data_IF_555648055532
#
_entry.id   IF_555648055532
#
_cell.length_a   1.000
_cell.length_b   1.000
_cell.length_c   1.000
_cell.angle_alpha   90.00
_cell.angle_beta   90.00
_cell.angle_gamma   90.00
#
_symmetry.space_group_name_H-M   'P 1'
#
loop_
_entity.id
_entity.type
_entity.pdbx_description
1 polymer ?
#
# COMPACT_ATOMS: atom_id res chain seq x y z
N UNK A 1 20.82 15.46 11.19
CA UNK A 1 20.64 14.47 10.61
C UNK A 1 20.30 13.95 8.91
N UNK A 2 19.41 15.26 8.41
CA UNK A 2 19.77 15.70 6.72
C UNK A 2 21.44 15.05 6.58
N UNK A 3 22.72 16.05 7.16
CA UNK A 3 23.72 15.98 6.26
C UNK A 3 24.37 14.25 6.28
N UNK A 4 23.98 13.50 7.84
CA UNK A 4 24.10 12.18 8.05
C UNK A 4 23.42 11.38 6.58
N UNK A 5 22.37 11.56 6.47
CA UNK A 5 21.47 10.84 5.47
C UNK A 5 22.05 11.08 4.22
N UNK A 6 22.16 12.25 3.69
CA UNK A 6 22.61 12.40 2.24
C UNK A 6 24.17 11.88 2.31
N UNK A 7 24.74 11.55 3.69
CA UNK A 7 26.21 11.10 3.40
C UNK A 7 26.59 9.84 3.13
N UNK A 8 25.53 9.46 3.87
CA UNK A 8 25.42 7.12 4.33
C UNK A 8 24.15 6.80 3.77
N UNK A 9 23.35 7.65 3.20
CA UNK A 9 21.73 6.81 2.58
C UNK A 9 21.18 6.16 3.42
N UNK A 10 21.94 6.34 4.85
CA UNK A 10 21.14 5.11 5.95
C UNK A 10 21.19 5.52 7.24
N UNK A 11 20.40 6.15 8.37
CA UNK A 11 20.68 6.51 9.16
C UNK A 11 19.92 5.32 10.64
N UNK A 12 20.56 5.43 11.60
CA UNK A 12 19.51 4.74 12.99
C UNK A 12 19.11 5.47 13.60
N UNK A 13 18.09 5.87 14.27
CA UNK A 13 17.51 6.62 15.50
C UNK A 13 17.12 5.53 16.37
N UNK A 14 17.69 5.90 17.53
CA UNK A 14 17.55 4.71 18.47
C UNK A 14 16.75 5.82 20.05
N UNK A 15 16.18 5.64 20.99
CA UNK A 15 15.86 5.68 21.74
C UNK A 15 14.64 6.90 22.25
N UNK A 16 13.76 6.30 20.41
CA UNK A 16 12.88 7.47 20.10
C UNK A 16 11.43 6.52 20.57
N UNK A 17 10.27 7.01 21.12
CA UNK A 17 9.55 6.24 21.65
C UNK A 17 8.49 6.17 20.17
N UNK A 18 7.40 5.48 20.30
CA UNK A 18 6.46 5.53 19.06
C UNK A 18 6.10 6.51 18.77
N UNK A 19 5.69 7.34 19.26
CA UNK A 19 4.99 8.93 18.59
C UNK A 19 6.13 9.84 18.11
N UNK A 20 6.94 10.04 18.85
CA UNK A 20 8.28 10.84 18.21
C UNK A 20 8.55 10.17 16.65
N UNK A 21 8.41 8.69 17.07
CA UNK A 21 8.91 7.96 15.23
C UNK A 21 8.64 9.05 14.19
N UNK A 22 7.15 8.77 14.18
CA UNK A 22 6.41 10.03 13.03
C UNK A 22 6.33 11.02 12.80
N UNK A 23 6.97 11.17 14.21
CA UNK A 23 7.44 13.16 13.88
C UNK A 23 8.62 13.62 13.40
N UNK A 24 9.74 13.20 13.70
CA UNK A 24 11.14 12.70 13.11
C UNK A 24 11.09 12.44 11.41
N UNK A 25 10.53 11.27 11.10
CA UNK A 25 10.21 10.81 10.34
C UNK A 25 9.35 12.31 9.06
N UNK A 26 8.73 12.44 9.47
CA UNK A 26 7.65 13.52 8.97
C UNK A 26 8.45 14.74 8.49
N UNK A 27 9.72 15.20 9.64
CA UNK A 27 9.94 16.08 9.48
C UNK A 27 11.16 15.89 8.61
N UNK A 28 11.83 14.27 8.85
CA UNK A 28 13.03 14.39 7.15
C UNK A 28 12.54 14.20 5.98
N UNK A 29 10.84 13.91 5.92
CA UNK A 29 10.39 13.71 4.34
C UNK A 29 9.99 14.83 4.19
N UNK A 30 9.82 16.03 4.63
CA UNK A 30 9.19 17.42 4.35
C UNK A 30 10.25 18.51 4.34
N UNK A 31 11.35 18.43 4.88
CA UNK A 31 12.99 18.78 4.42
C UNK A 31 13.22 18.27 3.25
N UNK A 32 13.15 17.62 2.93
CA UNK A 32 13.50 16.58 1.82
C UNK A 32 13.05 16.87 0.66
N UNK A 33 11.59 17.07 0.96
CA UNK A 33 10.18 17.38 -0.12
C UNK A 33 10.39 15.79 -0.82
N UNK A 34 10.43 14.88 0.14
CA UNK A 34 10.32 13.05 -0.95
C UNK A 34 8.98 12.48 -0.20
N UNK A 35 8.04 11.92 -0.67
CA UNK A 35 7.31 11.41 -0.29
C UNK A 35 8.11 10.03 0.48
N UNK A 36 7.43 9.39 1.36
CA UNK A 36 6.97 8.50 2.73
C UNK A 36 6.70 6.68 2.21
N UNK A 37 7.83 6.18 2.46
CA UNK A 37 7.57 4.63 2.88
C UNK A 37 7.50 4.15 4.26
N UNK A 38 6.62 3.44 4.86
CA UNK A 38 6.69 3.21 6.71
C UNK A 38 6.83 1.48 6.05
N UNK A 39 7.73 1.08 6.80
CA UNK A 39 7.69 -0.48 6.71
C UNK A 39 7.58 -1.25 7.94
N UNK A 40 6.77 -1.72 8.56
CA UNK A 40 6.62 -1.99 10.25
C UNK A 40 6.52 -3.49 10.11
N UNK A 41 6.91 -4.40 10.97
CA UNK A 41 6.73 -5.67 11.60
C UNK A 41 5.26 -6.31 11.12
N UNK A 42 4.16 -5.70 11.72
CA UNK A 42 2.67 -5.69 11.62
C UNK A 42 2.12 -5.17 10.96
N UNK A 43 0.50 -5.71 10.55
CA UNK A 43 -0.17 -4.64 10.35
C UNK A 43 -0.84 -3.76 11.71
N UNK A 44 -0.97 -4.16 12.61
CA UNK A 44 -1.69 -3.38 13.66
C UNK A 44 -0.49 -1.96 13.71
N UNK A 45 0.82 -2.20 13.61
CA UNK A 45 2.28 -1.43 13.77
C UNK A 45 1.56 -0.62 12.32
N UNK A 46 1.23 -0.83 11.59
CA UNK A 46 1.03 -0.10 10.47
C UNK A 46 0.22 0.54 10.04
N UNK A 47 -1.33 -0.12 10.35
CA UNK A 47 -2.88 0.81 10.69
C UNK A 47 -2.71 1.79 12.08
N UNK A 48 -1.63 1.65 13.25
CA UNK A 48 -0.97 2.64 13.63
C UNK A 48 -0.19 4.07 13.31
N UNK A 49 0.51 3.84 12.28
CA UNK A 49 1.38 4.48 11.70
C UNK A 49 0.32 5.24 10.71
N UNK A 50 -0.26 4.61 9.65
CA UNK A 50 -0.88 5.48 9.24
C UNK A 50 -1.92 6.84 10.10
N UNK A 51 -2.40 6.34 11.06
CA UNK A 51 -3.30 7.34 11.38
C UNK A 51 -2.51 8.26 12.28
N UNK A 52 -1.43 7.87 12.31
CA UNK A 52 -0.31 8.95 12.82
C UNK A 52 0.11 9.97 11.81
N UNK A 53 0.47 9.69 10.76
CA UNK A 53 0.81 10.53 9.76
C UNK A 53 -0.59 11.27 9.07
N UNK A 54 -1.72 10.79 8.79
CA UNK A 54 -2.62 11.24 9.02
C UNK A 54 -3.53 12.71 10.08
N UNK A 55 -3.25 12.48 11.04
CA UNK A 55 -3.32 13.38 12.58
C UNK A 55 -2.03 14.71 11.85
N UNK A 56 -0.69 14.26 11.37
CA UNK A 56 0.29 15.33 11.13
C UNK A 56 0.04 16.12 9.67
N UNK A 57 -1.29 15.69 9.24
CA UNK A 57 -1.70 16.47 7.52
C UNK A 57 -0.87 15.67 7.04
N UNK A 58 -0.06 15.05 6.45
CA UNK A 58 -0.37 14.05 5.09
C UNK A 58 -1.45 14.07 4.54
N UNK A 59 -0.51 14.08 3.23
CA UNK A 59 -1.67 14.89 1.81
C UNK A 59 -2.98 13.37 1.27
N UNK A 60 -1.94 12.43 1.56
CA UNK A 60 -2.40 11.12 1.31
C UNK A 60 -1.43 10.06 1.77
N UNK A 61 -2.35 9.39 2.43
CA UNK A 61 -1.65 7.95 3.64
C UNK A 61 -2.20 6.60 2.87
N UNK A 62 -1.99 6.02 2.27
CA UNK A 62 -2.00 4.92 1.70
C UNK A 62 -1.42 3.96 2.48
N UNK A 63 -2.38 2.79 3.02
CA UNK A 63 -2.05 1.47 3.86
C UNK A 63 -2.62 0.55 2.33
N UNK A 64 -1.10 -0.45 2.57
CA UNK A 64 -0.73 -1.24 1.60
C UNK A 64 -0.59 -2.71 2.25
N UNK A 65 -1.58 -3.08 1.87
CA UNK A 65 -2.41 -4.42 2.85
C UNK A 65 -1.28 -5.85 1.94
N UNK A 66 -0.61 -6.63 3.60
CA UNK A 66 0.20 -8.03 3.19
C UNK A 66 -0.45 -9.03 3.69
N UNK A 67 -0.01 -10.11 3.14
CA UNK A 67 -0.77 -11.67 3.85
C UNK A 67 0.49 -11.87 4.33
N UNK A 68 -0.23 -13.07 5.15
CA UNK A 68 1.09 -13.94 6.27
C UNK A 68 0.70 -15.65 5.34
N UNK A 69 -0.27 -15.52 4.37
CA UNK A 69 -0.13 -16.89 3.57
C UNK A 69 0.89 -17.20 2.66
N UNK A 70 1.04 -18.57 2.57
CA UNK A 70 2.27 -18.53 1.41
C UNK A 70 2.35 -18.07 -0.07
N UNK A 71 3.01 -17.55 -0.64
CA UNK A 71 2.68 -17.30 -2.04
C UNK A 71 2.27 -18.70 -3.05
N UNK A 72 2.83 -20.04 -2.54
CA UNK A 72 2.35 -21.13 -3.41
C UNK A 72 1.02 -21.55 -3.07
N UNK A 73 0.63 -21.02 -2.28
CA UNK A 73 -1.09 -21.38 -1.73
C UNK A 73 -1.74 -21.75 -3.27
N UNK A 74 -2.70 -23.17 -2.90
CA UNK A 74 -3.22 -23.00 -4.22
C UNK A 74 -4.91 -22.06 -4.54
N UNK A 75 -4.63 -21.65 -3.33
CA UNK A 75 -6.01 -20.60 -3.55
C UNK A 75 -5.83 -18.86 -3.96
N UNK A 76 -6.76 -18.26 -3.86
CA UNK A 76 -6.39 -16.56 -4.09
C UNK A 76 -6.50 -16.18 -2.78
N UNK A 77 -5.48 -15.05 -3.02
CA UNK A 77 -6.25 -14.08 -1.51
C UNK A 77 -7.49 -13.51 -1.52
N UNK A 78 -7.72 -13.33 -0.37
CA UNK A 78 -9.07 -12.01 -0.42
C UNK A 78 -9.02 -10.74 -1.22
N UNK A 79 -10.42 -10.40 -1.58
CA UNK A 79 -10.23 -9.59 -2.93
C UNK A 79 -9.63 -8.18 -2.10
N UNK A 80 -10.23 -8.19 -1.13
CA UNK A 80 -10.14 -6.78 -0.62
C UNK A 80 -8.44 -6.44 -0.21
N UNK A 81 -7.44 -7.07 0.16
CA UNK A 81 -6.23 -7.03 0.54
C UNK A 81 -5.57 -6.70 -1.32
N UNK A 82 -5.98 -8.05 -2.32
CA UNK A 82 -5.32 -7.52 -3.74
C UNK A 82 -6.21 -6.00 -4.15
N UNK A 83 -6.62 -5.31 -4.17
CA UNK A 83 -7.40 -4.18 -4.14
C UNK A 83 -6.72 -3.27 -3.69
N UNK A 84 -6.41 -2.97 -2.22
CA UNK A 84 -5.81 -2.34 -1.65
C UNK A 84 -4.52 -2.17 -1.90
N UNK A 85 -3.87 -3.27 -2.71
CA UNK A 85 -2.41 -3.31 -3.39
C UNK A 85 -2.68 -2.41 -4.80
N UNK A 86 -3.72 -2.90 -5.59
CA UNK A 86 -4.38 -2.17 -7.05
C UNK A 86 -3.93 -0.83 -6.71
N UNK A 87 -4.86 -0.29 -5.59
CA UNK A 87 -5.44 1.09 -5.27
C UNK A 87 -3.81 1.81 -4.73
N UNK A 88 -3.03 0.85 -4.07
CA UNK A 88 -1.63 1.92 -4.10
C UNK A 88 -0.65 1.58 -5.67
N UNK A 89 -1.02 0.93 -6.30
CA UNK A 89 -0.05 0.71 -7.64
C UNK A 89 -0.92 1.62 -9.13
N UNK A 90 -2.11 1.78 -8.52
CA UNK A 90 -2.80 2.69 -9.29
C UNK A 90 -2.45 4.64 -9.20
N UNK A 91 -2.55 4.81 -7.43
CA UNK A 91 -1.96 6.13 -7.36
C UNK A 91 -0.39 6.28 -7.67
N UNK A 92 0.44 5.26 -7.61
CA UNK A 92 1.82 5.23 -8.12
C UNK A 92 1.84 5.66 -9.67
N UNK A 93 1.09 5.09 -10.80
CA UNK A 93 0.83 5.37 -11.95
C UNK A 93 0.03 6.38 -12.23
N UNK A 94 -1.13 7.35 -11.54
CA UNK A 94 -1.56 8.42 -11.89
C UNK A 94 -0.08 9.47 -11.43
N UNK A 95 0.99 9.40 -10.59
CA UNK A 95 1.94 10.21 -10.16
C UNK A 95 1.72 10.77 -8.82
N UNK A 96 1.08 9.95 -7.67
CA UNK A 96 0.75 10.47 -6.73
C UNK A 96 2.02 10.85 -5.70
N UNK A 97 3.19 10.42 -5.62
CA UNK A 97 4.47 9.85 -5.19
C UNK A 97 5.57 11.40 -5.50
N UNK A 98 4.82 12.24 -6.46
CA UNK A 98 5.35 13.40 -7.08
C UNK A 98 5.13 14.23 -5.75
N UNK A 99 4.13 14.18 -5.45
CA UNK A 99 3.74 15.01 -4.01
C UNK A 99 4.56 14.29 -2.74
N UNK A 100 5.25 15.48 -1.95
CA UNK A 100 6.23 14.48 -0.62
C UNK A 100 5.09 14.80 0.57
N UNK A 101 3.65 14.73 0.05
CA UNK A 101 2.84 14.52 1.04
C UNK A 101 2.19 13.24 0.44
N UNK A 102 2.48 12.64 0.09
CA UNK A 102 2.22 10.78 -0.66
C UNK A 102 3.22 10.18 0.74
N UNK A 103 2.64 9.18 1.49
CA UNK A 103 2.91 7.93 2.11
C UNK A 103 2.36 6.94 1.76
N UNK A 104 3.31 6.20 1.88
CA UNK A 104 2.73 4.55 1.97
C UNK A 104 3.39 3.72 3.37
N UNK A 105 2.34 3.09 3.43
CA UNK A 105 2.67 2.62 5.07
C UNK A 105 1.86 0.71 4.86
N UNK A 106 3.25 0.14 5.14
CA UNK A 106 3.25 -1.02 5.10
C UNK A 106 3.90 -2.20 5.85
N UNK A 107 3.96 -3.39 6.10
CA UNK A 107 4.60 -4.12 6.67
C UNK A 107 5.79 -4.94 6.09
N UNK A 108 7.00 -5.39 6.28
CA UNK A 108 7.78 -5.56 6.22
C UNK A 108 7.88 -6.75 4.93
N UNK A 109 6.61 -7.77 4.98
CA UNK A 109 5.81 -8.69 4.17
C UNK A 109 5.96 -7.65 2.21
N UNK A 110 6.13 -6.52 2.27
CA UNK A 110 5.68 -6.11 0.66
C UNK A 110 6.90 -5.55 -0.18
N UNK A 111 8.13 -6.20 0.76
CA UNK A 111 9.99 -6.51 0.13
C UNK A 111 9.61 -7.77 -0.46
N UNK A 112 8.85 -8.80 0.09
CA UNK A 112 8.96 -9.86 -0.67
C UNK A 112 8.40 -9.44 -1.97
N UNK A 113 9.09 -10.50 -3.34
CA UNK A 113 8.43 -10.24 -4.40
C UNK A 113 7.29 -11.19 -4.38
N UNK A 114 6.07 -10.38 -4.94
CA UNK A 114 4.40 -10.61 -5.03
C UNK A 114 4.00 -9.64 -6.11
N UNK A 115 4.63 -9.25 -7.10
CA UNK A 115 4.13 -8.72 -7.88
C UNK A 115 4.40 -8.78 -9.59
N UNK A 116 3.45 -8.51 -10.40
CA UNK A 116 3.81 -8.56 -11.84
C UNK A 116 5.22 -7.68 -11.85
N UNK A 117 6.28 -7.99 -12.93
CA UNK A 117 6.63 -6.26 -13.00
C UNK A 117 6.66 -5.54 -13.40
N UNK A 118 6.86 -4.27 -13.48
CA UNK A 118 6.37 -3.15 -13.79
C UNK A 118 5.72 -2.64 -15.30
N UNK A 119 6.52 -3.62 -15.54
CA UNK A 119 6.49 -3.60 -17.84
C UNK A 119 5.25 -4.57 -18.40
N UNK A 120 5.48 -5.40 -17.50
CA UNK A 120 3.62 -6.53 -17.70
C UNK A 120 2.29 -5.67 -16.70
N UNK A 121 2.87 -5.01 -15.96
CA UNK A 121 1.76 -4.04 -15.06
C UNK A 121 0.80 -3.10 -15.73
N UNK A 122 1.87 -2.49 -16.41
CA UNK A 122 1.61 -1.14 -16.92
C UNK A 122 0.71 -0.95 -18.29
N UNK A 123 0.72 -2.13 -19.10
CA UNK A 123 -0.68 -2.69 -20.55
C UNK A 123 -1.82 -2.70 -19.79
N UNK A 124 -1.70 -3.02 -18.64
CA UNK A 124 -2.97 -3.58 -17.58
C UNK A 124 -3.40 -2.12 -17.40
N UNK A 125 -3.12 -1.18 -16.77
CA UNK A 125 -3.73 0.09 -16.46
C UNK A 125 -4.10 0.47 -17.59
N UNK A 126 -5.62 0.79 -17.64
CA UNK A 126 -6.11 1.78 -18.36
C UNK A 126 -6.35 3.47 -17.83
N UNK A 127 -5.52 3.98 -18.35
CA UNK A 127 -6.01 5.39 -17.84
C UNK A 127 -6.74 6.13 -19.38
N UNK A 128 -7.81 6.92 -18.43
CA UNK A 128 -8.94 7.80 -19.19
C UNK A 128 -8.98 9.21 -18.45
N UNK A 129 -8.98 9.61 -19.56
CA UNK A 129 -8.67 11.55 -19.01
C UNK A 129 -9.62 12.41 -19.89
N UNK A 130 -10.17 13.13 -19.41
CA UNK A 130 -10.92 14.17 -20.42
C UNK A 130 -10.50 14.32 -21.73
N UNK A 131 -11.25 14.78 -22.86
CA UNK A 131 -11.47 15.19 -24.05
C UNK A 131 -9.95 14.06 -24.50
N UNK A 132 -10.25 12.79 -23.90
CA UNK A 132 -9.77 11.57 -25.03
C UNK A 132 -11.04 11.18 -25.89
N UNK A 133 -10.02 10.17 -27.15
CA UNK A 133 -11.36 9.68 -28.13
C UNK A 133 -11.50 8.06 -27.54
N UNK A 134 -12.58 7.60 -27.04
CA UNK A 134 -12.82 6.31 -26.57
C UNK A 134 -13.61 5.16 -27.88
N UNK A 135 -13.33 4.52 -28.39
CA UNK A 135 -13.73 3.44 -28.94
C UNK A 135 -14.45 2.45 -28.42
N UNK A 136 -15.82 2.49 -27.90
CA UNK A 136 -16.80 1.69 -27.13
C UNK A 136 -16.42 0.14 -27.04
N UNK A 137 -16.07 -0.47 -28.33
CA UNK A 137 -15.93 -1.86 -28.64
C UNK A 137 -14.80 -2.37 -27.95
N UNK A 138 -13.49 -1.73 -27.99
CA UNK A 138 -12.05 -1.53 -28.09
C UNK A 138 -12.03 -1.38 -26.08
N UNK A 139 -12.77 -0.20 -25.81
CA UNK A 139 -13.32 -0.56 -24.31
C UNK A 139 -13.58 -1.63 -23.42
N UNK A 140 -14.66 -1.92 -24.25
CA UNK A 140 -15.39 -3.36 -23.56
C UNK A 140 -14.60 -4.41 -23.71
N UNK A 141 -13.69 -4.46 -24.47
CA UNK A 141 -12.57 -5.95 -24.54
C UNK A 141 -11.54 -5.17 -23.73
N UNK A 142 -11.33 -4.17 -23.51
CA UNK A 142 -10.26 -3.97 -22.47
C UNK A 142 -10.98 -4.34 -21.10
N UNK A 143 -11.83 -3.84 -20.33
CA UNK A 143 -12.57 -4.14 -19.46
C UNK A 143 -12.48 -5.29 -19.05
N UNK A 144 -13.06 -6.12 -19.93
CA UNK A 144 -13.36 -7.98 -19.75
C UNK A 144 -11.62 -8.40 -19.60
N UNK A 145 -11.20 -7.76 -20.49
CA UNK A 145 -9.25 -8.39 -19.97
C UNK A 145 -8.77 -7.69 -18.60
N UNK A 146 -9.95 -7.00 -18.39
CA UNK A 146 -9.16 -6.38 -16.75
C UNK A 146 -9.98 -7.16 -15.69
N UNK A 147 -10.71 -8.07 -16.49
CA UNK A 147 -11.85 -8.62 -15.34
C UNK A 147 -13.00 -7.96 -15.08
N UNK A 148 -13.49 -7.36 -15.60
CA UNK A 148 -14.80 -6.34 -15.14
C UNK A 148 -15.75 -6.63 -15.97
N UNK A 149 -16.81 -7.15 -14.92
CA UNK A 149 -18.00 -8.01 -15.00
C UNK A 149 -19.09 -6.55 -15.91
N UNK A 150 -19.40 -6.68 -17.33
CA UNK A 150 -21.00 -6.52 -17.83
C UNK A 150 -22.03 -6.66 -16.81
N UNK A 151 -22.76 -5.55 -16.69
CA UNK A 151 -23.54 -5.50 -15.64
C UNK A 151 -24.81 -4.52 -16.61
N UNK A 152 -26.22 -4.37 -15.85
CA UNK A 152 -27.37 -3.39 -16.80
C UNK A 152 -27.37 -2.09 -15.80
N UNK A 153 -26.68 -1.87 -14.22
CA UNK A 153 -26.17 -1.08 -12.98
C UNK A 153 -24.93 -1.55 -12.41
N UNK A 154 -24.41 -0.56 -12.21
CA UNK A 154 -23.10 -0.52 -11.05
C UNK A 154 -23.67 -0.60 -10.12
N UNK A 155 -23.36 -1.37 -9.14
CA UNK A 155 -23.62 -1.48 -7.34
C UNK A 155 -22.31 -1.99 -7.09
N UNK A 156 -21.01 -3.01 -7.53
CA UNK A 156 -20.12 -3.42 -6.73
C UNK A 156 -19.07 -2.79 -7.79
N UNK A 157 -17.71 -2.95 -6.90
CA UNK A 157 -16.46 -3.32 -7.24
C UNK A 157 -16.58 -4.09 -8.34
N UNK A 158 -15.29 -3.73 -9.43
CA UNK A 158 -14.88 -4.88 -10.60
C UNK A 158 -16.34 -4.95 -11.57
N UNK A 159 -17.67 -3.88 -11.30
CA UNK A 159 -18.52 -3.76 -12.45
C UNK A 159 -18.38 -2.42 -13.70
N UNK A 160 -19.35 -2.84 -14.93
CA UNK A 160 -19.35 -1.57 -15.79
C UNK A 160 -20.65 -1.91 -16.26
N UNK A 161 -21.47 -1.07 -16.90
CA UNK A 161 -22.37 -0.79 -17.20
C UNK A 161 -22.08 0.63 -18.73
N UNK A 162 -23.02 0.25 -19.96
CA UNK A 162 -23.21 1.03 -20.67
C UNK A 162 -24.72 1.52 -20.95
N UNK A 163 -25.43 2.68 -21.59
CA UNK A 163 -26.37 3.44 -21.18
C UNK A 163 -26.12 4.50 -22.05
N UNK A 164 -26.41 4.08 -23.89
CA UNK A 164 -26.14 5.01 -24.82
C UNK A 164 -24.85 5.86 -24.82
N UNK A 165 -24.83 7.00 -24.23
CA UNK A 165 -23.66 7.56 -24.45
C UNK A 165 -22.88 7.56 -22.82
N UNK A 166 -23.58 6.92 -22.44
CA UNK A 166 -22.75 6.76 -20.74
C UNK A 166 -22.05 5.79 -20.36
N UNK A 167 -21.17 5.46 -19.80
CA UNK A 167 -20.42 4.37 -19.27
C UNK A 167 -20.18 4.49 -17.75
N UNK A 168 -20.77 3.92 -17.15
CA UNK A 168 -20.51 3.58 -15.27
C UNK A 168 -19.86 2.30 -15.03
N UNK A 169 -18.29 3.05 -14.11
CA UNK A 169 -17.30 1.72 -14.01
C UNK A 169 -17.31 2.18 -12.27
N UNK A 170 -16.98 0.67 -11.77
CA UNK A 170 -16.64 0.85 -10.49
C UNK A 170 -15.29 0.24 -9.97
N UNK A 171 -14.37 1.01 -9.97
CA UNK A 171 -12.95 0.31 -10.23
C UNK A 171 -12.58 -0.31 -8.95
N UNK A 172 -11.75 -1.68 -8.81
CA UNK A 172 -12.09 -1.75 -7.57
C UNK A 172 -10.79 -1.41 -6.50
N UNK A 173 -9.83 -0.17 -7.47
CA UNK A 173 -8.87 0.80 -6.85
C UNK A 173 -9.26 2.15 -5.96
N UNK A 174 -10.92 2.03 -5.81
CA UNK A 174 -11.36 3.55 -5.77
C UNK A 174 -12.68 3.30 -4.91
N UNK A 175 -12.79 4.21 -3.95
CA UNK A 175 -13.02 4.14 -2.93
C UNK A 175 -15.25 4.66 -3.94
N UNK A 176 -15.09 5.02 -4.93
CA UNK A 176 -16.40 5.24 -5.82
C UNK A 176 -16.66 5.28 -7.09
N UNK A 177 -17.90 5.21 -7.86
CA UNK A 177 -17.65 4.67 -8.64
C UNK A 177 -17.67 5.95 -9.99
N UNK A 178 -17.49 5.51 -10.88
CA UNK A 178 -17.23 6.44 -11.91
C UNK A 178 -18.12 6.54 -13.10
N UNK A 179 -19.12 7.95 -13.49
CA UNK A 179 -19.49 8.07 -14.59
C UNK A 179 -19.06 8.79 -15.81
N UNK A 180 -18.88 7.83 -17.05
CA UNK A 180 -17.92 8.54 -18.00
C UNK A 180 -19.11 9.10 -18.95
N UNK A 181 -18.98 10.80 -19.24
CA UNK A 181 -19.73 10.99 -20.11
C UNK A 181 -19.50 11.54 -21.15
N UNK A 182 -19.81 10.94 -22.81
CA UNK A 182 -19.49 10.77 -24.09
C UNK A 182 -19.92 11.85 -24.89
N UNK A 183 -19.55 12.50 -25.92
CA UNK A 183 -20.04 13.01 -27.15
C UNK A 183 -19.54 12.41 -28.22
N UNK A 184 -20.30 11.58 -28.60
CA UNK A 184 -19.49 10.73 -30.09
C UNK A 184 -18.83 9.86 -29.59
N UNK A 185 -17.52 10.30 -29.52
CA UNK A 185 -16.66 9.25 -28.90
C UNK A 185 -15.85 9.81 -28.53
N UNK A 186 -15.53 11.27 -27.91
CA UNK A 186 -15.13 12.03 -27.01
C UNK A 186 -15.29 11.62 -25.85
N UNK A 187 -14.56 11.89 -24.69
CA UNK A 187 -14.69 11.51 -23.09
C UNK A 187 -14.94 13.08 -22.87
N UNK A 188 -15.94 13.89 -22.52
CA UNK A 188 -16.23 15.03 -22.32
C UNK A 188 -16.08 15.37 -20.83
N UNK A 189 -16.54 14.76 -19.92
CA UNK A 189 -16.68 14.46 -18.44
C UNK A 189 -16.18 13.27 -17.52
N UNK A 190 -15.92 13.39 -16.50
CA UNK A 190 -15.71 11.92 -15.56
C UNK A 190 -16.21 12.39 -14.07
N UNK A 191 -17.26 11.78 -13.90
CA UNK A 191 -17.74 12.15 -12.30
C UNK A 191 -17.85 10.81 -11.17
N UNK A 192 -17.86 10.90 -10.31
CA UNK A 192 -17.83 9.78 -9.39
C UNK A 192 -19.30 10.19 -8.73
N UNK A 193 -20.07 8.88 -8.72
CA UNK A 193 -21.53 8.77 -8.06
C UNK A 193 -21.40 7.74 -6.84
N UNK A 194 -22.69 8.15 -6.36
CA UNK A 194 -23.11 7.12 -5.33
C UNK A 194 -24.03 6.27 -5.44
N UNK A 195 -23.39 4.71 -5.61
CA UNK A 195 -23.62 3.41 -5.60
C UNK A 195 -25.28 3.11 -5.37
N UNK A 196 -25.56 3.40 -4.44
CA UNK A 196 -27.02 3.08 -4.11
C UNK A 196 -28.34 4.14 -4.44
N UNK A 197 -27.84 5.75 -4.97
CA UNK A 197 -28.53 6.24 -5.43
C UNK A 197 -28.67 6.59 -6.89
N UNK A 198 -27.47 6.42 -7.45
CA UNK A 198 -26.94 6.64 -8.87
C UNK A 198 -26.61 8.12 -9.14
N UNK A 199 -26.71 8.73 -8.22
CA UNK A 199 -26.43 10.24 -8.42
C UNK A 199 -24.91 10.97 -8.74
N UNK A 200 -24.60 11.61 -9.40
CA UNK A 200 -23.18 12.22 -9.55
C UNK A 200 -23.27 12.94 -8.51
N UNK A 201 -21.42 13.13 -8.26
CA UNK A 201 -20.63 14.02 -6.98
C UNK A 201 -19.83 14.47 -7.90
N UNK A 202 -18.75 14.42 -7.13
CA UNK A 202 -17.37 15.45 -7.93
C UNK A 202 -17.05 15.02 -8.53
N UNK A 203 -16.58 16.18 -9.67
CA UNK A 203 -15.86 15.95 -11.16
C UNK A 203 -14.57 15.87 -10.96
N UNK A 204 -13.81 14.64 -11.47
CA UNK A 204 -12.54 14.64 -11.99
C UNK A 204 -11.77 14.55 -12.86
N UNK A 205 -10.56 14.74 -13.00
CA UNK A 205 -9.72 15.40 -14.08
C UNK A 205 -8.97 13.66 -15.08
N UNK A 206 -9.16 12.33 -14.36
CA UNK A 206 -8.74 11.75 -14.86
C UNK A 206 -9.06 10.46 -14.14
N UNK A 207 -8.89 9.21 -14.43
CA UNK A 207 -9.02 7.97 -14.01
C UNK A 207 -8.08 7.03 -14.65
N UNK A 208 -7.46 5.64 -13.43
CA UNK A 208 -6.86 4.38 -14.02
C UNK A 208 -7.59 3.18 -13.45
N UNK A 209 -7.96 2.60 -14.49
CA UNK A 209 -8.47 1.20 -14.33
C UNK A 209 -7.56 -0.12 -14.12
N UNK A 210 -7.16 -0.38 -13.52
CA UNK A 210 -6.36 -1.27 -12.50
C UNK A 210 -6.99 -3.23 -13.56
N UNK A 211 -6.15 -4.17 -13.62
CA UNK A 211 -7.47 -5.13 -13.48
C UNK A 211 -7.67 -5.32 -12.18
N UNK A 212 -8.92 -6.51 -11.85
CA UNK A 212 -9.61 -6.28 -10.87
C UNK A 212 -9.07 -7.74 -9.83
N UNK A 213 -7.94 -8.33 -9.96
CA UNK A 213 -6.40 -9.26 -10.04
C UNK A 213 -5.59 -9.67 -10.53
N UNK A 214 -4.17 -9.96 -10.30
CA UNK A 214 -3.25 -10.41 -11.05
C UNK A 214 -3.26 -11.43 -12.17
N UNK A 215 -4.13 -12.54 -11.77
CA UNK A 215 -4.29 -13.36 -12.46
C UNK A 215 -4.13 -13.50 -14.14
N UNK A 216 -4.70 -12.15 -14.94
CA UNK A 216 -4.85 -12.16 -16.23
C UNK A 216 -3.61 -11.43 -16.59
N UNK A 217 -2.64 -11.10 -15.78
CA UNK A 217 -1.26 -10.92 -15.97
C UNK A 217 -0.47 -11.99 -15.85
N UNK A 218 -0.47 -12.71 -14.92
CA UNK A 218 0.17 -14.17 -14.74
C UNK A 218 -0.08 -14.94 -15.74
N UNK A 219 -1.32 -15.03 -16.69
CA UNK A 219 -2.05 -16.40 -17.12
C UNK A 219 -1.75 -15.83 -18.54
N UNK A 220 -2.01 -14.99 -18.71
CA UNK A 220 -0.88 -14.38 -20.70
C UNK A 220 0.49 -14.50 -20.18
N UNK A 221 1.38 -14.14 -19.29
CA UNK A 221 2.86 -14.33 -19.50
C UNK A 221 2.91 -16.21 -19.05
N UNK A 222 2.43 -16.50 -18.91
CA UNK A 222 2.08 -18.16 -19.01
C UNK A 222 1.96 -18.67 -19.94
N UNK A 223 0.91 -18.19 -20.76
CA UNK A 223 0.69 -18.63 -21.84
C UNK A 223 1.79 -18.90 -23.13
N UNK A 224 2.60 -17.21 -23.15
CA UNK A 224 3.49 -17.03 -24.29
C UNK A 224 4.98 -18.54 -23.76
N UNK A 225 5.19 -18.55 -22.83
CA UNK A 225 6.07 -19.69 -22.46
C UNK A 225 6.16 -20.91 -22.45
N UNK A 226 4.12 -21.61 -22.99
CA UNK A 226 3.33 -22.85 -23.17
C UNK A 226 3.80 -24.02 -22.50
N UNK A 227 3.89 -23.39 -20.56
CA UNK A 227 3.58 -23.88 -19.54
C UNK A 227 1.97 -24.32 -18.78
N UNK A 228 1.33 -23.81 -19.90
CA UNK A 228 -0.13 -23.64 -19.19
C UNK A 228 -0.60 -25.31 -19.20
N UNK A 229 -0.34 -26.01 -20.24
CA UNK A 229 -0.96 -27.62 -20.86
C UNK A 229 -0.31 -28.00 -19.52
N UNK A 230 0.72 -27.91 -19.05
CA UNK A 230 1.05 -28.72 -17.99
C UNK A 230 0.55 -28.36 -16.75
N UNK A 231 0.13 -27.28 -16.52
CA UNK A 231 -0.23 -26.41 -15.28
C UNK A 231 -1.46 -26.49 -15.13
N UNK A 232 -2.47 -26.66 -16.47
CA UNK A 232 -4.03 -26.65 -16.15
C UNK A 232 -4.78 -27.89 -15.88
N UNK A 233 -5.86 -28.56 -15.72
CA UNK A 233 -6.10 -29.22 -16.15
C UNK A 233 -7.27 -28.81 -17.58
N UNK A 234 -7.61 -29.65 -18.25
CA UNK A 234 -8.65 -29.37 -19.44
C UNK A 234 -9.67 -28.51 -19.21
N UNK A 235 -10.77 -28.69 -18.00
CA UNK A 235 -11.81 -28.36 -18.14
C UNK A 235 -11.09 -26.61 -17.58
N UNK A 236 -10.10 -26.27 -16.88
CA UNK A 236 -9.51 -24.75 -16.47
C UNK A 236 -8.88 -24.35 -17.81
N UNK A 237 -8.51 -24.92 -18.89
CA UNK A 237 -7.97 -24.97 -20.22
C UNK A 237 -9.42 -23.99 -20.79
N UNK A 238 -10.00 -25.23 -21.08
CA UNK A 238 -11.46 -24.89 -21.67
C UNK A 238 -12.48 -23.12 -20.73
N UNK A 239 -12.23 -23.05 -19.68
CA UNK A 239 -12.34 -22.41 -19.11
C UNK A 239 -11.64 -20.73 -19.33
N UNK A 240 -10.34 -20.96 -19.07
CA UNK A 240 -9.59 -19.73 -19.93
C UNK A 240 -9.80 -19.20 -21.45
N UNK A 241 -10.21 -20.22 -21.90
CA UNK A 241 -10.10 -20.03 -23.62
C UNK A 241 -11.97 -19.13 -23.69
N UNK A 242 -12.42 -19.51 -22.53
CA UNK A 242 -14.23 -18.50 -22.41
C UNK A 242 -13.73 -16.84 -21.46
N UNK A 243 -12.77 -17.51 -20.90
CA UNK A 243 -12.29 -15.90 -20.19
C UNK A 243 -12.49 -15.72 -18.30
N UNK A 244 -12.83 -17.22 -18.36
CA UNK A 244 -12.60 -17.66 -16.79
C UNK A 244 -11.45 -17.82 -16.11
N UNK A 245 -10.74 -16.96 -15.39
CA UNK A 245 -9.76 -17.21 -14.78
C UNK A 245 -9.57 -18.37 -13.31
N UNK A 246 -8.21 -18.97 -13.93
CA UNK A 246 -7.81 -20.25 -12.50
C UNK A 246 -8.14 -19.64 -11.46
N UNK A 247 -8.04 -20.55 -10.54
CA UNK A 247 -8.08 -19.54 -8.90
C UNK A 247 -6.57 -20.38 -8.54
N UNK A 248 -5.86 -19.58 -7.62
CA UNK A 248 -4.72 -19.59 -7.02
C UNK A 248 -3.93 -19.19 -7.82
N UNK A 249 -4.23 -18.86 -9.03
CA UNK A 249 -2.63 -18.37 -10.18
C UNK A 249 -1.68 -17.86 -9.93
N UNK A 250 -1.51 -16.46 -8.83
CA UNK A 250 -0.35 -16.23 -7.86
C UNK A 250 0.67 -17.10 -7.37
N UNK A 251 0.45 -18.59 -6.96
CA UNK A 251 1.11 -19.46 -7.18
C UNK A 251 2.44 -19.65 -7.84
N UNK A 252 2.51 -19.07 -9.82
CA UNK A 252 2.88 -19.81 -10.77
C UNK A 252 3.26 -17.99 -10.92
N UNK A 253 3.63 -17.19 -10.45
CA UNK A 253 4.10 -16.18 -10.52
C UNK A 253 5.61 -16.02 -10.54
N UNK A 254 6.60 -16.87 -10.16
CA UNK A 254 7.93 -17.10 -10.28
C UNK A 254 8.38 -18.09 -11.72
N UNK A 255 6.85 -18.56 -12.09
CA UNK A 255 6.89 -19.18 -12.97
C UNK A 255 6.53 -18.43 -14.43
N UNK A 256 5.50 -17.42 -14.25
CA UNK A 256 5.23 -16.57 -15.39
C UNK A 256 6.34 -15.21 -15.78
N UNK A 257 7.14 -15.20 -14.53
CA UNK A 257 8.37 -13.97 -14.82
C UNK A 257 9.70 -14.00 -14.41
N UNK A 258 10.21 -14.35 -14.72
CA UNK A 258 12.29 -14.54 -14.38
C UNK A 258 12.72 -13.58 -12.82
N UNK A 259 11.65 -12.30 -13.38
CA UNK A 259 12.43 -11.69 -11.88
C UNK A 259 10.95 -11.07 -11.31
N UNK A 260 9.68 -11.62 -10.97
CA UNK A 260 8.75 -10.97 -10.25
C UNK A 260 9.33 -9.73 -9.34
N UNK A 261 8.48 -8.55 -9.17
CA UNK A 261 8.24 -7.32 -8.47
C UNK A 261 7.92 -6.98 -7.25
N UNK A 262 8.48 -6.43 -6.15
CA UNK A 262 7.87 -6.26 -4.98
C UNK A 262 7.95 -5.16 -5.02
N UNK A 263 6.94 -4.37 -3.98
CA UNK A 263 6.39 -3.18 -3.92
C UNK A 263 7.67 -2.15 -4.18
N UNK A 264 8.88 -2.58 -3.78
CA UNK A 264 10.03 -1.67 -3.98
C UNK A 264 10.47 -1.09 -5.66
N UNK A 265 10.15 -1.95 -6.32
CA UNK A 265 10.27 -2.19 -7.52
C UNK A 265 9.51 -0.90 -8.56
N UNK A 266 8.18 -0.48 -7.86
CA UNK A 266 7.34 0.24 -8.22
C UNK A 266 7.17 1.73 -7.46
N UNK A 267 8.58 2.10 -6.70
CA UNK A 267 8.23 3.16 -6.06
C UNK A 267 9.76 4.06 -6.74
N UNK A 268 9.21 5.68 -6.44
CA UNK A 268 10.26 6.98 -6.98
C UNK A 268 11.42 6.16 -6.43
N UNK A 269 12.77 6.51 -6.77
CA UNK A 269 14.32 6.56 -6.38
C UNK A 269 13.92 7.81 -5.39
N UNK A 270 13.36 8.73 -5.42
CA UNK A 270 13.07 9.97 -4.63
C UNK A 270 12.60 9.65 -3.06
N UNK A 271 12.18 8.94 -2.68
CA UNK A 271 11.07 8.35 -1.55
C UNK A 271 12.10 7.83 -0.70
N UNK A 272 11.43 8.63 0.50
CA UNK A 272 12.23 7.85 1.77
C UNK A 272 11.69 6.81 2.55
N UNK A 273 12.64 5.90 2.84
CA UNK A 273 12.21 4.71 3.76
C UNK A 273 12.28 4.72 4.79
N UNK A 274 11.39 4.74 5.67
CA UNK A 274 10.99 4.90 7.54
C UNK A 274 10.86 3.30 7.56
N UNK A 275 12.40 2.20 8.43
CA UNK A 275 12.15 1.29 8.96
C UNK A 275 11.37 1.28 10.69
N UNK A 276 10.58 0.77 10.99
CA UNK A 276 10.63 0.83 12.20
C UNK A 276 10.36 -0.47 13.21
N UNK A 277 11.19 -0.35 13.87
CA UNK A 277 11.99 -1.51 14.44
C UNK A 277 12.61 -2.82 13.98
N UNK A 278 13.65 -2.53 13.05
CA UNK A 278 13.95 -3.35 12.01
C UNK A 278 14.33 -4.74 12.84
N UNK A 279 14.73 -4.99 14.11
CA UNK A 279 14.71 -5.94 14.50
C UNK A 279 13.31 -7.05 14.61
N UNK A 280 12.12 -6.22 14.83
CA UNK A 280 11.01 -6.75 14.93
C UNK A 280 10.69 -7.39 13.51
N UNK A 281 11.08 -6.53 12.60
CA UNK A 281 10.72 -7.07 11.05
C UNK A 281 11.50 -7.81 10.54
N UNK A 282 12.87 -8.44 10.92
CA UNK A 282 13.24 -9.31 10.95
C UNK A 282 12.79 -10.47 11.39
N UNK A 283 12.65 -10.22 12.66
CA UNK A 283 11.87 -11.66 13.39
C UNK A 283 10.93 -12.55 13.21
N UNK A 284 10.15 -11.03 12.96
CA UNK A 284 8.36 -12.09 12.02
C UNK A 284 9.06 -12.29 10.32
N UNK A 285 10.10 -11.92 9.94
CA UNK A 285 10.63 -12.01 8.27
C UNK A 285 11.18 -13.66 8.17
N UNK A 286 12.16 -13.92 9.35
CA UNK A 286 12.36 -15.19 9.39
C UNK A 286 11.20 -16.21 9.58
N UNK A 287 10.38 -15.92 10.51
CA UNK A 287 9.55 -17.16 10.66
C UNK A 287 8.47 -17.61 9.94
N UNK A 288 7.98 -16.61 8.85
CA UNK A 288 7.47 -16.40 7.74
C UNK A 288 8.30 -17.52 6.94
N UNK A 289 9.35 -17.04 5.88
CA UNK A 289 9.92 -17.84 5.59
C UNK A 289 10.81 -18.71 5.97
N UNK A 290 10.84 -19.16 7.37
CA UNK A 290 10.73 -21.02 7.40
C UNK A 290 9.52 -21.24 7.05
N UNK A 291 8.21 -20.77 7.27
CA UNK A 291 7.24 -21.66 7.14
C UNK A 291 6.99 -21.88 5.64
N UNK A 292 7.34 -21.10 4.73
CA UNK A 292 7.07 -21.02 3.58
C UNK A 292 8.19 -21.42 2.53
N UNK A 293 9.13 -21.22 3.56
CA UNK A 293 10.16 -22.62 2.92
C UNK A 293 10.17 -24.47 2.76
N UNK A 294 9.47 -24.76 4.34
CA UNK A 294 9.03 -25.96 4.45
C UNK A 294 7.63 -26.12 3.31
N UNK A 295 6.88 -25.38 3.05
CA UNK A 295 5.66 -25.43 2.16
C UNK A 295 6.31 -25.23 1.17
N UNK A 296 7.63 -25.07 0.50
CA UNK A 296 8.10 -24.60 -1.10
C UNK A 296 8.90 -26.22 -1.28
N UNK A 297 9.35 -26.76 -0.31
CA UNK A 297 9.87 -28.07 -0.26
C UNK A 297 9.05 -29.12 -0.65
N UNK A 298 7.74 -29.08 0.62
CA UNK A 298 6.40 -30.02 0.42
C UNK A 298 5.74 -29.69 -1.26
N UNK A 299 5.87 -29.18 -2.07
CA UNK A 299 5.23 -29.19 -3.16
C UNK A 299 5.33 -30.34 -4.36
N UNK A 300 4.12 -30.90 -4.12
CA UNK A 300 4.05 -31.80 -5.17
C UNK A 300 3.72 -31.42 -6.39
N UNK A 301 4.46 -30.84 -7.55
CA UNK A 301 4.29 -30.43 -8.70
C UNK A 301 5.43 -31.54 -10.12
N UNK A 302 4.45 -31.43 -11.12
CA UNK A 302 5.08 -31.55 -12.76
C UNK A 302 6.02 -30.81 -12.70
N UNK A 303 6.14 -29.45 -12.72
CA UNK A 303 7.06 -28.16 -13.13
C UNK A 303 7.61 -27.78 -11.61
N UNK A 304 9.18 -28.00 -11.55
CA UNK A 304 9.68 -27.62 -10.81
C UNK A 304 9.12 -25.86 -10.41
N UNK A 305 8.62 -25.59 -9.42
CA UNK A 305 7.91 -24.53 -9.02
C UNK A 305 9.72 -23.17 -8.31
N UNK A 306 10.22 -22.11 -8.91
CA UNK A 306 10.88 -21.37 -8.67
C UNK A 306 10.30 -21.06 -6.97
N UNK A 307 11.63 -20.76 -6.35
CA UNK A 307 12.07 -20.37 -4.86
C UNK A 307 11.67 -18.99 -5.03
N UNK A 308 10.43 -18.47 -4.83
CA UNK A 308 9.88 -17.03 -4.90
C UNK A 308 11.02 -16.17 -3.91
N UNK A 309 10.06 -16.70 -2.52
CA UNK A 309 10.79 -16.03 -1.19
C UNK A 309 12.12 -15.79 -1.29
N UNK A 310 12.68 -14.80 -0.02
CA UNK A 310 13.98 -14.56 0.05
C UNK A 310 14.04 -13.87 1.39
N UNK A 311 15.41 -14.32 2.38
CA UNK A 311 15.71 -13.87 3.85
C UNK A 311 15.37 -11.96 3.77
N UNK A 312 15.17 -12.27 4.66
CA UNK A 312 14.81 -10.42 5.61
C UNK A 312 16.45 -9.29 5.07
N UNK A 313 17.73 -9.94 4.73
CA UNK A 313 18.95 -9.44 4.49
C UNK A 313 18.68 -8.94 3.15
N UNK A 314 18.14 -10.07 2.08
CA UNK A 314 18.29 -9.62 0.54
C UNK A 314 17.41 -8.34 0.54
N UNK A 315 15.92 -8.47 1.33
CA UNK A 315 15.16 -7.78 1.07
C UNK A 315 15.85 -6.08 1.54
N UNK A 316 16.24 -5.99 2.39
CA UNK A 316 17.06 -4.96 3.10
C UNK A 316 17.89 -4.12 2.42
N UNK A 317 19.00 -5.12 1.69
CA UNK A 317 20.08 -4.84 0.50
C UNK A 317 19.59 -4.71 -0.90
N UNK A 318 17.97 -4.78 -1.37
CA UNK A 318 17.56 -4.13 -2.42
C UNK A 318 16.90 -2.60 -1.76
N UNK A 319 16.74 -2.70 -1.00
CA UNK A 319 16.43 -1.53 -0.53
C UNK A 319 16.92 -0.30 0.03
N UNK A 320 18.58 -0.55 -0.36
CA UNK A 320 19.40 0.11 -0.36
C UNK A 320 19.99 1.39 -1.15
N UNK A 321 18.91 1.14 -2.30
CA UNK A 321 19.16 2.31 -3.42
C UNK A 321 18.19 3.45 -2.82
N UNK A 322 17.29 3.19 -1.72
CA UNK A 322 16.91 4.29 -1.25
C UNK A 322 16.89 5.14 -0.10
N UNK A 323 17.14 6.34 0.72
CA UNK A 323 17.79 6.22 1.77
C UNK A 323 16.54 6.46 2.62
N UNK A 324 16.93 5.65 3.57
CA UNK A 324 16.64 4.85 5.00
C UNK A 324 17.00 5.64 6.41
N UNK A 325 15.75 5.32 6.83
CA UNK A 325 15.61 6.06 8.56
C UNK A 325 15.52 4.58 9.32
N UNK A 326 16.22 3.82 10.36
CA UNK A 326 15.70 3.14 10.68
C UNK A 326 15.64 3.45 12.24
N UNK A 327 14.44 3.22 13.10
CA UNK A 327 13.56 3.27 14.11
C UNK A 327 13.39 2.31 15.25
N UNK A 328 14.16 2.33 16.27
CA UNK A 328 14.40 1.54 17.49
C UNK A 328 13.50 2.74 18.53
N UNK A 329 12.74 2.49 19.58
CA UNK A 329 12.52 2.64 20.47
C UNK A 329 13.41 2.58 21.84
N UNK A 330 14.23 1.09 21.59
CA UNK A 330 15.04 1.16 22.83
C UNK A 330 16.70 1.88 22.53
N UNK A 331 17.21 2.71 23.24
CA UNK A 331 18.52 3.48 23.23
C UNK A 331 19.46 2.33 23.46
N UNK A 332 20.53 2.32 22.32
CA UNK A 332 21.42 1.92 22.41
C UNK A 332 22.83 2.60 22.39
N UNK A 333 23.63 2.11 23.35
CA UNK A 333 24.79 3.21 23.09
C UNK A 333 26.03 2.82 21.81
N UNK A 334 25.95 2.10 21.18
CA UNK A 334 26.80 1.88 19.68
C UNK A 334 26.10 2.20 18.60
N UNK A 335 24.46 2.43 18.30
CA UNK A 335 24.55 2.33 16.99
C UNK A 335 23.55 3.21 16.76
N UNK A 336 23.90 4.57 16.43
CA UNK A 336 22.79 5.47 15.46
C UNK A 336 23.15 6.69 16.01
N UNK A 337 22.38 7.78 15.97
CA UNK A 337 21.84 9.21 16.79
C UNK A 337 20.43 8.78 18.12
N UNK A 338 20.99 8.61 19.22
CA UNK A 338 20.35 8.38 20.35
C UNK A 338 19.23 9.84 20.35
N UNK A 339 17.60 9.33 20.08
CA UNK A 339 16.81 10.49 20.53
C UNK A 339 16.03 9.83 21.56
N UNK A 340 16.70 9.43 22.40
CA UNK A 340 16.12 8.87 23.81
C UNK A 340 15.46 10.47 24.91
N UNK A 341 13.75 10.31 24.52
CA UNK A 341 12.86 10.95 25.07
C UNK A 341 12.39 10.36 26.48
N UNK A 342 11.86 10.96 27.54
CA UNK A 342 11.66 10.45 28.72
C UNK A 342 10.26 10.64 28.81
N UNK A 343 9.69 9.00 28.36
CA UNK A 343 7.87 8.91 28.29
C UNK A 343 7.67 9.31 29.69
N UNK A 344 5.76 10.34 29.36
CA UNK A 344 5.37 10.54 29.98
C UNK A 344 4.34 9.23 30.77
N UNK A 345 4.38 9.35 31.71
CA UNK A 345 3.51 8.12 32.41
C UNK A 345 2.34 7.49 32.28
N UNK A 346 1.67 6.93 31.47
CA UNK A 346 0.05 6.69 31.61
C UNK A 346 -0.49 6.52 32.55
N UNK A 347 -1.48 7.81 32.85
CA UNK A 347 -1.91 7.81 33.80
C UNK A 347 -3.67 7.88 33.64
N UNK A 348 -4.39 6.87 33.53
CA UNK A 348 -5.89 6.68 33.39
C UNK A 348 -6.54 7.27 34.60
N UNK A 349 -7.75 7.73 34.38
CA UNK A 349 -8.33 8.68 35.33
C UNK A 349 -7.80 9.86 36.10
N UNK A 350 -6.94 10.35 35.29
CA UNK A 350 -5.39 10.74 37.01
C UNK A 350 -5.35 11.93 36.26
N UNK A 351 -6.08 12.73 35.56
CA UNK A 351 -6.38 14.33 35.39
C UNK A 351 -5.69 15.52 36.06
N UNK A 352 -5.53 15.46 37.38
CA UNK A 352 -4.58 16.26 38.39
C UNK A 352 -3.45 16.11 38.69
N UNK A 353 -3.11 14.35 38.03
CA UNK A 353 -1.66 14.13 37.88
C UNK A 353 -0.76 14.64 36.51
N UNK A 354 -1.47 14.38 35.47
CA UNK A 354 -1.56 15.01 34.28
C UNK A 354 -1.29 16.11 34.41
N UNK A 355 -2.25 16.85 34.72
CA UNK A 355 -1.86 18.49 35.23
C UNK A 355 -1.00 18.92 36.06
N UNK A 356 -0.61 18.78 37.09
CA UNK A 356 0.48 18.75 38.16
C UNK A 356 1.59 18.18 36.93
N UNK A 357 2.03 17.05 36.37
CA UNK A 357 2.81 17.04 35.24
C UNK A 357 3.14 18.05 34.32
N UNK A 358 2.20 18.21 33.72
CA UNK A 358 2.44 19.59 32.58
C UNK A 358 3.06 20.69 33.16
N UNK A 359 2.04 21.34 34.24
CA UNK A 359 2.66 22.27 35.13
C UNK A 359 3.94 22.11 35.47
N UNK A 360 4.75 21.55 36.21
CA UNK A 360 6.26 21.50 36.10
C UNK A 360 7.06 21.73 34.95
N UNK A 361 7.04 20.56 34.01
CA UNK A 361 7.51 20.77 32.18
C UNK A 361 7.18 21.89 31.62
N UNK A 362 6.27 22.76 31.97
CA UNK A 362 6.11 24.29 32.00
C UNK A 362 6.57 25.69 32.57
N UNK A 363 6.94 25.25 34.18
CA UNK A 363 7.82 25.50 34.13
C UNK A 363 9.51 25.55 34.56
N UNK A 364 9.68 24.36 33.72
CA UNK A 364 11.20 23.69 33.39
C UNK A 364 11.33 24.64 31.75
N UNK A 365 10.31 25.90 31.12
CA UNK A 365 9.87 26.44 29.76
C UNK A 365 10.17 25.00 28.62
N UNK A 366 9.66 24.22 29.18
CA UNK A 366 9.61 23.09 27.84
C UNK A 366 8.48 23.50 26.96
N UNK A 367 7.69 23.90 25.69
CA UNK A 367 6.74 23.77 25.10
C UNK A 367 6.39 22.02 25.05
N UNK A 368 4.83 22.57 25.49
CA UNK A 368 3.54 21.68 25.66
C UNK A 368 2.81 21.25 24.64
N UNK A 369 2.88 19.89 24.14
CA UNK A 369 1.67 20.04 22.87
C UNK A 369 0.39 18.29 23.90
N UNK A 370 -0.75 18.81 23.43
CA UNK A 370 -1.87 17.96 24.06
C UNK A 370 -2.59 17.66 22.83
N UNK A 371 -2.06 16.41 22.37
CA UNK A 371 -3.05 15.60 21.37
C UNK A 371 -4.59 14.86 21.72
N UNK A 372 -5.54 15.56 21.35
CA UNK A 372 -6.38 14.80 22.01
C UNK A 372 -7.70 14.64 21.03
N UNK A 373 -8.56 13.46 21.10
CA UNK A 373 -10.12 13.47 20.28
C UNK A 373 -10.82 14.15 20.83
N UNK A 374 -11.13 14.68 22.28
CA UNK A 374 -11.71 15.50 22.69
C UNK A 374 -11.39 16.67 23.36
N UNK A 375 -10.89 17.46 22.46
CA UNK A 375 -10.00 18.73 23.07
C UNK A 375 -10.46 20.31 23.72
N UNK A 376 -11.76 19.77 24.05
CA UNK A 376 -12.34 20.87 24.86
C UNK A 376 -12.91 20.41 26.47
N UNK A 377 -13.16 18.97 26.20
CA UNK A 377 -13.20 18.13 27.14
C UNK A 377 -11.84 18.24 27.82
N UNK A 378 -11.07 17.95 26.96
CA UNK A 378 -9.56 17.98 27.90
C UNK A 378 -9.52 18.97 28.66
N UNK A 379 -9.36 20.60 27.70
CA UNK A 379 -8.80 21.49 28.16
C UNK A 379 -9.76 21.96 29.81
N UNK A 380 -10.93 21.65 29.41
CA UNK A 380 -11.92 21.78 30.70
C UNK A 380 -11.88 20.72 32.49
N UNK A 381 -11.12 19.92 31.55
CA UNK A 381 -10.52 18.99 33.24
C UNK A 381 -9.20 19.21 33.20
N UNK A 382 -8.25 20.02 32.83
CA UNK A 382 -7.04 20.38 33.16
C UNK A 382 -7.48 21.81 34.27
N UNK A 383 -8.08 22.61 33.31
CA UNK A 383 -8.28 23.76 34.12
C UNK A 383 -9.04 23.65 35.52
N UNK A 384 -10.14 22.32 35.79
CA UNK A 384 -10.37 21.94 37.00
C UNK A 384 -9.63 21.60 37.87
N UNK A 385 -7.93 21.49 37.19
CA UNK A 385 -6.81 21.06 38.09
C UNK A 385 -6.14 22.16 38.11
N UNK A 386 -6.42 23.79 37.43
CA UNK A 386 -5.51 24.70 37.71
C UNK A 386 -4.61 24.85 36.75
N UNK A 387 -4.42 23.74 35.45
CA UNK A 387 -3.65 24.07 34.62
C UNK A 387 -4.00 24.80 32.81
N UNK A 388 -3.86 25.77 32.88
CA UNK A 388 -4.68 26.26 31.94
C UNK A 388 -4.19 26.29 30.29
#
# INVERSE_FOLDING_TARGET
MLSKLEQQSKIHLNGVPRLPKGLVVSALAQVQEKPLLVVTATLEEAGRWAAQLEAMGWGTVQFYPTSESSPYDPFDQESEMTWGQLQVLADLQLGASQSWRYAIVTTERALQPHLPPVSAFEPYCLKLQKDQSINLKTLSQRLARLGYDRVSTVETEGQWAQRGDIIDVFPVASELPVRLELFGDELERLREFDPGTQRSLDAIDQLVLTPTDYAPIIMEALQETGLTDKLLSEEAREGLAEGILPEGTRRWLGLAFDHPASLLDYLPESLLVALDEPDQCRAHSDLWVEHVEDHWQSLESEIAIPRLHRPFTENLELAEVFPQVHLTELAEESKGLNLASRPVPVLPHQFGKLAQTLKVERDRNFSIWLVSAQPSRSASLLQEHDCP
#
